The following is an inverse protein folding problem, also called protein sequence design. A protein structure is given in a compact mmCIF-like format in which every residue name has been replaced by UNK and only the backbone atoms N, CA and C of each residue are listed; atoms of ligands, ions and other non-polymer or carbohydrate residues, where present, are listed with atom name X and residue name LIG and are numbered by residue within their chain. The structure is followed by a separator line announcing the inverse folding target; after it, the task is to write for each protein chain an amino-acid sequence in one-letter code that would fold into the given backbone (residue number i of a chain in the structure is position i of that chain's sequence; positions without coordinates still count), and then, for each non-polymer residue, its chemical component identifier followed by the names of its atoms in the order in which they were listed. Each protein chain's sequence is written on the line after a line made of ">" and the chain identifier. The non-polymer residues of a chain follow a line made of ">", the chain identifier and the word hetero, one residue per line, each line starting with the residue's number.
data_IF_296097627437
#
_entry.id   IF_296097627437
#
_cell.length_a   1.000
_cell.length_b   1.000
_cell.length_c   1.000
_cell.angle_alpha   90.00
_cell.angle_beta   90.00
_cell.angle_gamma   90.00
#
_symmetry.space_group_name_H-M   'P 1'
#
loop_
_entity.id
_entity.type
_entity.pdbx_description
1 polymer ?
#
# COMPACT_ATOMS: atom_id res chain seq x y z
N UNK A 1 31.05 -14.16 -12.21
CA UNK A 1 30.39 -12.54 -11.58
C UNK A 1 30.92 -12.90 -10.26
N UNK A 2 31.12 -11.82 -10.02
CA UNK A 2 31.35 -11.33 -7.99
C UNK A 2 29.66 -10.77 -8.10
N UNK A 3 29.17 -11.78 -7.02
CA UNK A 3 27.99 -11.70 -6.22
C UNK A 3 28.14 -9.91 -5.76
N UNK A 4 27.32 -9.28 -5.58
CA UNK A 4 26.93 -7.65 -5.08
C UNK A 4 25.38 -7.65 -5.11
N UNK A 5 25.43 -7.25 -3.74
CA UNK A 5 24.08 -6.89 -2.94
C UNK A 5 24.06 -5.48 -2.39
N UNK A 6 23.71 -4.55 -3.26
CA UNK A 6 23.45 -3.36 -2.14
C UNK A 6 22.00 -3.09 -1.59
N UNK A 7 21.37 -2.46 -0.13
CA UNK A 7 20.19 -2.27 0.03
C UNK A 7 20.32 -0.63 0.71
N UNK A 8 19.65 -0.41 0.68
CA UNK A 8 19.03 0.60 1.61
C UNK A 8 17.19 0.47 2.22
N UNK A 9 17.58 1.03 4.05
CA UNK A 9 15.99 0.37 4.54
C UNK A 9 16.07 2.42 4.92
N UNK A 10 14.67 2.45 5.16
CA UNK A 10 14.06 3.63 5.49
C UNK A 10 13.39 3.13 7.17
N UNK A 11 13.92 3.62 8.20
CA UNK A 11 13.13 3.38 9.83
C UNK A 11 12.69 4.15 9.90
N UNK A 12 12.21 5.46 9.14
CA UNK A 12 11.07 6.37 9.71
C UNK A 12 9.78 5.64 8.45
N UNK A 13 9.32 5.02 8.05
CA UNK A 13 8.63 4.48 7.60
C UNK A 13 7.11 4.64 8.37
N UNK A 14 6.39 5.45 7.19
CA UNK A 14 4.72 5.32 8.18
C UNK A 14 3.67 4.48 7.67
N UNK A 15 3.26 3.31 8.44
CA UNK A 15 2.54 2.70 7.35
C UNK A 15 0.77 3.67 7.29
N UNK A 16 -0.23 4.30 7.69
CA UNK A 16 -0.65 5.48 7.23
C UNK A 16 -0.68 6.53 6.17
N UNK A 17 0.67 6.43 5.61
CA UNK A 17 0.47 7.22 4.74
C UNK A 17 -0.37 6.60 3.22
N UNK A 18 -0.25 7.14 2.48
CA UNK A 18 -1.17 6.68 0.87
C UNK A 18 0.04 6.02 0.34
N UNK A 19 1.41 6.57 0.24
CA UNK A 19 2.47 5.37 -0.61
C UNK A 19 3.72 5.81 0.29
N UNK A 20 4.13 4.77 0.65
CA UNK A 20 5.37 4.58 1.68
C UNK A 20 6.96 4.06 0.96
N UNK A 21 7.66 5.25 0.74
CA UNK A 21 9.29 3.81 0.63
C UNK A 21 9.57 3.06 1.67
N UNK A 22 9.91 1.95 1.77
CA UNK A 22 10.48 1.12 2.40
C UNK A 22 12.01 0.72 2.24
N UNK A 23 12.46 0.13 1.49
CA UNK A 23 13.53 0.49 1.16
C UNK A 23 14.22 0.11 -0.69
N UNK A 24 15.10 0.00 -1.32
CA UNK A 24 15.97 -0.29 -2.42
C UNK A 24 16.70 -0.92 -2.58
N UNK A 25 17.24 -1.47 -3.37
CA UNK A 25 18.79 -1.96 -3.52
C UNK A 25 18.79 -2.44 -4.76
N UNK A 26 19.92 -3.16 -5.44
CA UNK A 26 20.63 -3.76 -6.26
C UNK A 26 21.47 -4.83 -6.11
N UNK A 27 21.43 -5.75 -7.23
CA UNK A 27 22.08 -7.10 -6.88
C UNK A 27 22.41 -7.71 -7.92
N UNK A 28 24.14 -8.66 -8.43
CA UNK A 28 24.37 -9.24 -9.16
C UNK A 28 23.80 -10.62 -8.70
N UNK A 29 23.00 -11.40 -9.48
CA UNK A 29 22.38 -12.83 -9.02
C UNK A 29 23.87 -13.75 -9.03
N UNK A 30 24.45 -14.56 -8.78
CA UNK A 30 25.08 -16.10 -8.85
C UNK A 30 24.27 -17.29 -9.63
N UNK A 31 24.72 -18.14 -10.59
CA UNK A 31 23.60 -18.82 -11.43
C UNK A 31 22.63 -19.67 -10.69
N UNK A 32 21.78 -19.94 -11.19
CA UNK A 32 20.62 -20.15 -10.11
C UNK A 32 20.37 -19.62 -9.08
N UNK A 33 20.57 -18.86 -8.14
CA UNK A 33 20.18 -18.00 -6.81
C UNK A 33 18.85 -17.64 -7.06
N UNK A 34 18.46 -18.36 -6.37
CA UNK A 34 16.63 -18.20 -5.77
C UNK A 34 16.58 -17.51 -4.45
N UNK A 35 15.13 -16.60 -4.50
CA UNK A 35 14.68 -15.84 -3.11
C UNK A 35 13.32 -16.49 -3.20
N UNK A 36 12.50 -17.33 -2.28
CA UNK A 36 11.41 -17.63 -2.00
C UNK A 36 11.78 -18.84 -2.00
N UNK A 37 9.98 -19.75 -2.28
CA UNK A 37 8.47 -18.99 -1.46
C UNK A 37 8.59 -18.32 -0.08
N UNK A 38 8.42 -17.17 -0.73
CA UNK A 38 7.23 -15.79 0.32
C UNK A 38 6.75 -15.27 -0.18
N UNK A 39 5.67 -14.76 1.08
CA UNK A 39 5.08 -13.76 1.27
C UNK A 39 5.32 -12.28 2.19
N UNK A 40 5.36 -11.31 1.57
CA UNK A 40 5.76 -10.10 2.01
C UNK A 40 4.75 -9.11 2.42
N UNK A 41 5.06 -8.27 3.26
CA UNK A 41 4.08 -7.33 3.94
C UNK A 41 4.23 -5.99 2.95
N UNK A 42 5.04 -5.96 1.99
CA UNK A 42 5.05 -4.59 1.19
C UNK A 42 5.11 -5.04 -0.09
N UNK A 43 5.19 -4.30 -1.11
CA UNK A 43 5.46 -4.33 -2.46
C UNK A 43 6.48 -4.63 -3.04
N UNK A 44 7.23 -5.39 -3.93
CA UNK A 44 8.88 -5.36 -4.59
C UNK A 44 8.20 -5.05 -6.40
N UNK A 45 8.57 -3.90 -6.50
CA UNK A 45 8.97 -4.09 -8.54
C UNK A 45 10.58 -4.29 -8.48
N UNK A 46 10.81 -5.36 -9.87
CA UNK A 46 12.43 -5.65 -9.81
C UNK A 46 12.26 -4.90 -11.57
N UNK A 47 13.73 -4.90 -12.09
CA UNK A 47 14.11 -3.93 -13.26
C UNK A 47 14.91 -4.25 -13.23
N UNK A 48 14.92 -5.94 -14.86
CA UNK A 48 16.07 -6.54 -14.86
C UNK A 48 16.93 -5.58 -15.79
N UNK A 49 18.08 -5.30 -15.28
CA UNK A 49 19.12 -4.75 -16.05
C UNK A 49 19.96 -5.68 -17.42
N UNK A 50 20.00 -6.72 -17.07
CA UNK A 50 20.80 -7.41 -17.59
C UNK A 50 20.65 -8.69 -17.16
N UNK A 51 21.08 -9.91 -17.84
CA UNK A 51 20.87 -11.29 -18.03
C UNK A 51 18.93 -12.02 -17.92
N UNK A 52 19.08 -13.05 -17.25
CA UNK A 52 17.67 -13.57 -17.26
C UNK A 52 16.76 -14.49 -16.65
N UNK A 53 16.31 -14.71 -16.16
CA UNK A 53 15.49 -16.26 -14.99
C UNK A 53 14.66 -16.21 -15.14
N UNK A 54 13.67 -16.47 -14.03
CA UNK A 54 11.97 -16.98 -14.09
C UNK A 54 11.35 -16.58 -12.31
N UNK A 55 10.55 -15.65 -12.87
CA UNK A 55 9.14 -15.49 -11.87
C UNK A 55 8.90 -16.39 -11.60
N UNK A 56 7.36 -16.69 -10.31
CA UNK A 56 6.56 -17.20 -10.31
C UNK A 56 5.69 -16.82 -9.10
N UNK A 57 4.18 -16.61 -9.68
CA UNK A 57 3.47 -16.31 -8.46
C UNK A 57 2.11 -16.59 -8.83
N UNK A 58 1.27 -17.49 -7.59
CA UNK A 58 0.49 -18.37 -7.75
C UNK A 58 0.65 -19.25 -8.61
N UNK A 59 -0.17 -19.97 -9.82
CA UNK A 59 0.41 -21.18 -10.63
C UNK A 59 1.13 -20.85 -12.19
N UNK A 60 1.60 -19.72 -11.87
CA UNK A 60 1.74 -19.33 -13.10
C UNK A 60 3.65 -18.95 -12.66
N UNK A 61 4.35 -19.54 -14.07
CA UNK A 61 5.87 -19.25 -13.87
C UNK A 61 5.89 -18.49 -15.27
N UNK A 62 7.13 -17.22 -14.91
CA UNK A 62 6.93 -16.13 -16.10
C UNK A 62 8.75 -16.36 -16.43
N UNK A 63 9.18 -16.24 -17.94
CA UNK A 63 9.98 -16.07 -18.15
C UNK A 63 10.38 -14.21 -18.14
N UNK A 64 11.54 -14.14 -17.21
CA UNK A 64 12.10 -12.88 -17.44
C UNK A 64 13.12 -12.52 -17.98
N UNK A 65 13.10 -11.23 -18.61
CA UNK A 65 15.03 -11.26 -19.45
C UNK A 65 15.10 -9.52 -19.02
N UNK A 66 16.46 -9.40 -19.69
CA UNK A 66 16.70 -7.70 -19.89
C UNK A 66 15.67 -6.82 -20.50
N UNK A 67 15.66 -5.68 -19.65
CA UNK A 67 14.85 -4.44 -20.26
C UNK A 67 12.75 -4.90 -19.27
N UNK A 68 12.64 -6.40 -18.92
CA UNK A 68 11.95 -6.41 -18.35
C UNK A 68 11.65 -5.94 -16.67
N UNK A 69 10.33 -5.82 -16.43
CA UNK A 69 10.22 -5.37 -14.91
C UNK A 69 8.80 -6.28 -14.08
N UNK A 70 9.37 -7.14 -13.13
CA UNK A 70 8.27 -7.91 -12.88
C UNK A 70 7.84 -7.21 -11.37
N UNK A 71 6.58 -7.48 -10.72
CA UNK A 71 6.02 -7.07 -9.59
C UNK A 71 5.86 -8.27 -9.00
N UNK A 72 6.35 -8.14 -7.38
CA UNK A 72 5.96 -9.00 -5.77
C UNK A 72 5.04 -8.16 -5.43
N UNK A 73 3.34 -8.32 -5.69
CA UNK A 73 2.50 -7.66 -4.67
C UNK A 73 2.95 -8.32 -3.48
N UNK A 74 2.37 -7.30 -2.30
CA UNK A 74 1.71 -7.52 -1.03
C UNK A 74 0.97 -8.68 -0.68
N UNK A 75 1.37 -9.49 0.12
CA UNK A 75 -0.06 -10.63 0.80
C UNK A 75 0.48 -11.76 -0.24
N UNK A 76 1.33 -12.02 -1.45
CA UNK A 76 1.56 -13.35 -2.17
C UNK A 76 2.22 -13.81 -2.28
N UNK A 77 2.62 -15.11 -2.30
CA UNK A 77 3.83 -16.22 -2.51
C UNK A 77 4.40 -16.11 -3.90
N UNK A 78 5.36 -15.44 -3.58
CA UNK A 78 6.19 -15.34 -4.72
C UNK A 78 7.54 -15.73 -4.77
N UNK A 79 7.67 -16.74 -5.76
CA UNK A 79 9.25 -17.14 -6.06
C UNK A 79 10.65 -16.60 -7.50
N UNK A 80 11.26 -15.99 -7.29
CA UNK A 80 12.34 -15.79 -8.52
C UNK A 80 13.50 -16.87 -8.36
N UNK A 81 14.33 -16.74 -9.62
CA UNK A 81 15.36 -17.47 -9.42
C UNK A 81 16.00 -16.90 -10.69
N UNK A 82 17.37 -16.79 -10.63
CA UNK A 82 18.19 -16.34 -11.72
C UNK A 82 18.82 -17.43 -12.62
N UNK A 83 18.78 -17.40 -13.97
CA UNK A 83 19.49 -18.61 -14.78
C UNK A 83 20.54 -18.92 -14.72
N UNK A 84 20.90 -20.11 -14.97
CA UNK A 84 21.98 -20.85 -14.96
C UNK A 84 23.48 -20.95 -15.62
N UNK A 85 22.77 -20.02 -16.68
CA UNK A 85 23.47 -19.82 -17.76
C UNK A 85 23.97 -18.08 -17.75
N UNK A 86 22.98 -17.37 -18.25
CA UNK A 86 22.83 -16.10 -18.06
C UNK A 86 22.14 -15.47 -16.68
N UNK A 87 22.84 -15.54 -15.25
CA UNK A 87 22.17 -14.99 -14.52
C UNK A 87 21.92 -13.55 -14.64
N UNK A 88 20.59 -13.30 -13.99
CA UNK A 88 20.61 -11.72 -13.99
C UNK A 88 21.17 -10.87 -13.42
N UNK A 89 20.98 -9.39 -13.85
CA UNK A 89 20.99 -8.11 -12.60
C UNK A 89 20.01 -7.25 -12.25
N UNK A 90 19.31 -7.25 -11.40
CA UNK A 90 18.55 -6.39 -11.18
C UNK A 90 18.78 -5.22 -10.13
N UNK A 91 17.81 -4.18 -10.27
CA UNK A 91 17.38 -2.86 -9.33
C UNK A 91 15.77 -2.81 -8.62
N UNK A 92 15.81 -2.87 -7.11
CA UNK A 92 14.19 -3.33 -6.76
C UNK A 92 13.72 -1.39 -6.24
N UNK A 93 12.60 -1.58 -5.94
CA UNK A 93 12.12 -0.61 -4.97
C UNK A 93 11.04 -1.04 -4.20
N UNK A 94 11.03 -1.22 -2.62
CA UNK A 94 9.86 -1.69 -1.84
C UNK A 94 9.03 -0.78 -1.31
N UNK A 95 8.08 -0.73 -1.09
CA UNK A 95 7.29 0.36 -0.73
C UNK A 95 5.73 -0.34 -0.58
N UNK A 96 5.07 0.38 0.67
CA UNK A 96 3.79 0.03 1.29
C UNK A 96 3.23 1.54 1.81
N UNK A 97 1.67 1.17 2.04
CA UNK A 97 0.55 2.55 1.64
C UNK A 97 -0.53 2.27 1.94
N UNK A 98 -1.83 3.13 2.27
CA UNK A 98 -3.21 2.52 2.24
C UNK A 98 -2.93 2.61 0.63
N UNK A 99 -2.66 3.72 -0.26
CA UNK A 99 -3.69 3.13 -1.71
C UNK A 99 -2.29 2.34 -3.01
N UNK A 100 -1.30 1.74 -1.97
CA UNK A 100 0.02 0.55 -2.58
C UNK A 100 -0.61 -0.02 -3.32
N UNK A 101 -2.07 -0.93 -2.67
CA UNK A 101 -2.84 -1.51 -3.51
C UNK A 101 -3.32 -1.51 -4.62
N UNK A 102 -4.25 -0.32 -4.57
CA UNK A 102 -4.76 0.23 -5.68
C UNK A 102 -3.45 0.46 -7.04
N UNK A 103 -2.43 1.38 -6.57
CA UNK A 103 -1.90 1.64 -7.40
C UNK A 103 -1.31 0.40 -8.39
N UNK A 104 -0.57 -0.35 -7.44
CA UNK A 104 -0.04 -1.62 -8.16
C UNK A 104 -1.14 -2.23 -9.08
N UNK A 105 -2.39 -2.41 -8.39
CA UNK A 105 -3.61 -3.05 -9.61
C UNK A 105 -3.98 -2.30 -10.70
N UNK A 106 -3.67 -1.14 -10.53
CA UNK A 106 -3.83 -0.25 -11.98
C UNK A 106 -2.52 -0.25 -12.76
N UNK A 107 -1.40 0.15 -12.16
CA UNK A 107 0.15 -0.64 -13.06
C UNK A 107 -0.39 -1.84 -13.63
N UNK A 108 -0.69 -2.89 -12.99
CA UNK A 108 -0.64 -4.46 -13.47
C UNK A 108 -1.94 -4.66 -14.65
N UNK A 109 -2.77 -3.33 -14.45
CA UNK A 109 -3.87 -3.55 -15.64
C UNK A 109 -3.54 -3.13 -16.68
N UNK A 110 -2.45 -2.42 -17.31
CA UNK A 110 -1.62 -1.87 -18.44
C UNK A 110 -1.42 -3.00 -19.11
N UNK A 111 -0.84 -4.22 -18.65
CA UNK A 111 -0.11 -5.08 -19.18
C UNK A 111 -0.82 -6.58 -19.37
N UNK A 112 -0.61 -6.93 -20.77
CA UNK A 112 -1.04 -8.34 -21.08
C UNK A 112 -0.55 -9.57 -20.24
N UNK A 113 0.27 -9.35 -19.88
CA UNK A 113 0.97 -10.08 -18.74
C UNK A 113 1.05 -9.56 -17.57
N UNK A 114 -0.07 -10.31 -16.72
CA UNK A 114 -0.73 -9.63 -15.54
C UNK A 114 0.23 -9.21 -13.89
N UNK A 115 1.73 -9.48 -14.20
CA UNK A 115 2.42 -9.12 -13.36
C UNK A 115 4.10 -9.08 -13.79
N UNK A 116 3.90 -8.63 -15.36
CA UNK A 116 4.92 -8.17 -15.90
C UNK A 116 5.09 -6.99 -16.59
N UNK A 117 5.89 -6.27 -16.95
CA UNK A 117 5.90 -5.15 -17.83
C UNK A 117 7.03 -5.15 -18.64
N UNK A 118 6.88 -5.17 -19.82
CA UNK A 118 7.75 -5.44 -20.93
C UNK A 118 7.95 -4.11 -21.61
N UNK A 119 9.58 -4.02 -22.15
CA UNK A 119 10.48 -3.17 -22.76
C UNK A 119 10.36 -1.50 -22.36
N UNK A 120 10.35 -1.55 -20.96
CA UNK A 120 10.60 -0.10 -20.08
C UNK A 120 11.86 0.56 -20.34
N UNK A 121 12.37 1.62 -20.45
CA UNK A 121 13.96 2.27 -20.33
C UNK A 121 14.06 2.49 -19.10
N UNK A 122 14.58 1.51 -19.03
CA UNK A 122 15.25 1.53 -17.56
C UNK A 122 16.32 1.92 -16.95
N UNK A 123 17.01 2.63 -17.77
CA UNK A 123 18.39 4.09 -17.70
C UNK A 123 17.43 4.86 -16.42
N UNK A 124 16.64 5.31 -16.70
CA UNK A 124 15.89 6.56 -15.18
C UNK A 124 15.66 6.08 -14.33
N UNK A 125 15.40 4.32 -14.37
CA UNK A 125 15.04 3.70 -12.97
C UNK A 125 16.15 3.26 -12.48
N UNK A 126 17.26 2.76 -13.13
CA UNK A 126 18.65 2.48 -12.66
C UNK A 126 19.05 4.13 -11.71
N UNK A 127 19.23 4.75 -12.32
CA UNK A 127 19.26 6.38 -11.72
C UNK A 127 18.63 6.46 -10.49
N UNK A 128 17.80 6.32 -10.54
CA UNK A 128 16.63 7.20 -9.88
C UNK A 128 16.43 5.97 -8.13
N UNK A 129 16.83 4.77 -8.29
CA UNK A 129 17.79 3.41 -7.33
C UNK A 129 18.48 4.13 -6.77
N UNK A 130 19.98 4.66 -7.91
CA UNK A 130 21.24 4.52 -7.33
C UNK A 130 21.17 5.91 -6.48
N UNK A 131 20.12 7.34 -6.78
CA UNK A 131 19.78 7.96 -5.68
C UNK A 131 18.79 7.95 -4.14
N UNK A 132 18.21 6.56 -4.49
CA UNK A 132 18.09 5.74 -3.11
C UNK A 132 18.94 5.45 -2.29
N UNK A 133 20.00 4.60 -3.31
CA UNK A 133 21.25 4.13 -2.77
C UNK A 133 22.29 5.17 -1.46
N UNK A 134 22.29 6.07 -2.30
CA UNK A 134 23.20 7.32 -1.61
C UNK A 134 22.52 7.66 -0.88
N UNK A 135 21.36 7.65 -0.55
CA UNK A 135 20.91 8.31 1.22
C UNK A 135 21.35 7.74 2.31
N UNK A 136 22.44 8.68 3.25
CA UNK A 136 22.77 7.86 4.48
C UNK A 136 22.31 7.65 5.33
N UNK A 137 21.61 8.89 5.71
CA UNK A 137 20.93 9.51 6.73
C UNK A 137 19.16 9.22 6.86
N UNK A 138 18.72 8.98 8.18
CA UNK A 138 17.57 8.03 8.51
C UNK A 138 17.05 10.03 9.28
N UNK A 139 16.92 10.88 8.26
CA UNK A 139 16.18 11.91 8.88
C UNK A 139 14.89 12.19 8.16
N UNK A 140 14.05 13.03 8.45
CA UNK A 140 12.45 13.75 8.30
C UNK A 140 12.75 14.00 6.33
N UNK A 141 14.00 14.94 6.42
CA UNK A 141 14.41 15.18 5.21
C UNK A 141 14.72 14.37 4.23
N UNK A 142 15.65 13.17 4.42
CA UNK A 142 15.50 11.78 4.18
C UNK A 142 14.77 11.32 3.50
N UNK A 143 13.50 11.09 4.58
CA UNK A 143 12.43 10.27 4.69
C UNK A 143 11.59 10.96 3.18
N UNK A 144 11.16 12.36 3.38
CA UNK A 144 10.95 12.23 2.02
C UNK A 144 11.31 12.67 0.81
N UNK A 145 12.41 12.52 0.88
CA UNK A 145 12.86 12.89 -0.41
C UNK A 145 13.26 11.66 -1.30
N UNK A 146 13.13 10.67 -0.20
CA UNK A 146 13.16 8.85 -0.70
C UNK A 146 11.93 8.83 -1.42
N UNK A 147 10.77 8.83 -0.62
CA UNK A 147 9.40 9.22 -0.94
C UNK A 147 9.47 9.87 -2.50
N UNK A 148 9.68 11.08 -2.04
CA UNK A 148 9.93 11.76 -3.96
C UNK A 148 10.37 10.90 -5.17
N UNK A 149 11.42 10.57 -4.64
CA UNK A 149 11.87 9.41 -5.80
C UNK A 149 11.11 8.38 -5.72
N UNK A 150 10.09 7.24 -4.94
CA UNK A 150 9.73 6.65 -5.11
C UNK A 150 8.18 6.81 -5.80
N UNK A 151 7.52 8.26 -5.76
CA UNK A 151 6.66 8.49 -6.24
C UNK A 151 6.78 8.92 -7.66
N UNK A 152 7.65 9.52 -7.96
CA UNK A 152 8.76 9.96 -9.48
C UNK A 152 8.49 8.68 -10.31
N UNK A 153 9.68 7.43 -9.71
CA UNK A 153 9.34 5.81 -10.46
C UNK A 153 7.91 5.84 -10.79
N UNK A 154 7.00 5.49 -9.86
CA UNK A 154 5.68 5.22 -9.83
C UNK A 154 5.19 6.24 -10.93
N UNK A 155 5.26 7.18 -11.07
CA UNK A 155 4.80 8.57 -12.25
C UNK A 155 5.41 7.99 -13.68
N UNK A 156 7.04 7.40 -13.38
CA UNK A 156 7.18 7.21 -14.92
C UNK A 156 6.56 5.62 -15.21
N UNK A 157 6.22 4.63 -14.61
CA UNK A 157 5.71 3.44 -14.81
C UNK A 157 4.16 4.03 -15.23
N UNK A 158 3.90 4.60 -14.36
CA UNK A 158 2.10 4.77 -15.32
C UNK A 158 2.47 5.70 -17.18
N UNK A 159 3.96 6.53 -17.42
CA UNK A 159 3.56 7.00 -18.37
C UNK A 159 4.10 6.26 -19.66
N UNK A 160 5.12 5.10 -18.79
CA UNK A 160 5.95 4.31 -19.73
C UNK A 160 5.32 3.10 -20.62
N UNK A 161 3.98 2.66 -19.79
CA UNK A 161 3.27 1.09 -19.72
C UNK A 161 1.88 2.21 -20.56
N UNK A 162 2.16 3.05 -21.16
CA UNK A 162 0.85 3.75 -22.07
C UNK A 162 -0.59 3.85 -21.37
N UNK A 163 -0.28 4.03 -19.72
CA UNK A 163 -1.46 3.71 -18.69
C UNK A 163 -2.35 5.23 -18.89
N UNK A 164 -3.30 5.11 -19.74
CA UNK A 164 -4.74 5.78 -20.27
C UNK A 164 -4.80 5.83 -19.07
N UNK A 165 -5.54 7.03 -18.44
CA UNK A 165 -6.51 6.61 -17.79
C UNK A 165 -7.88 6.96 -18.80
N UNK A 166 -8.39 5.40 -18.87
CA UNK A 166 -9.53 5.87 -19.24
C UNK A 166 -10.17 7.03 -18.79
N UNK A 167 -10.88 7.49 -19.54
CA UNK A 167 -11.84 8.85 -18.47
C UNK A 167 -12.57 7.79 -17.84
N UNK A 168 -12.09 7.06 -16.60
CA UNK A 168 -12.90 6.57 -15.70
C UNK A 168 -13.95 8.25 -15.06
N UNK A 169 -14.93 7.64 -15.49
CA UNK A 169 -15.75 8.15 -14.73
C UNK A 169 -15.65 9.03 -13.34
N UNK A 170 -15.64 10.50 -13.42
CA UNK A 170 -15.32 11.19 -12.62
C UNK A 170 -15.11 10.00 -11.05
N UNK A 171 -14.30 10.23 -10.28
CA UNK A 171 -14.03 9.23 -9.56
C UNK A 171 -16.01 8.73 -9.01
N UNK A 172 -16.09 7.81 -9.03
CA UNK A 172 -17.62 7.22 -8.92
C UNK A 172 -17.95 7.69 -7.67
N UNK A 173 -19.24 8.52 -7.64
CA UNK A 173 -20.22 9.13 -6.55
C UNK A 173 -19.56 8.76 -5.13
N UNK A 174 -19.48 7.12 -5.36
CA UNK A 174 -19.03 6.13 -4.15
C UNK A 174 -17.86 6.56 -4.03
N UNK A 175 -16.85 6.90 -4.42
CA UNK A 175 -15.29 6.35 -3.90
C UNK A 175 -15.03 7.93 -3.60
N UNK A 176 -15.79 8.83 -4.06
CA UNK A 176 -15.68 10.15 -3.58
C UNK A 176 -16.44 10.43 -1.84
N UNK A 177 -17.39 9.56 -1.96
CA UNK A 177 -17.79 9.58 -0.62
C UNK A 177 -17.23 9.15 -0.02
N UNK A 178 -16.60 7.70 -0.07
CA UNK A 178 -15.33 6.97 0.75
C UNK A 178 -14.28 8.29 1.06
N UNK A 179 -13.62 8.84 0.15
CA UNK A 179 -12.70 9.18 0.12
C UNK A 179 -12.94 11.01 1.31
N UNK A 180 -14.51 11.03 1.11
CA UNK A 180 -14.52 12.37 2.51
C UNK A 180 -15.07 12.04 3.78
N UNK A 181 -15.51 10.30 3.86
CA UNK A 181 -15.95 9.67 5.39
C UNK A 181 -14.58 9.42 5.69
N UNK A 182 -13.20 9.35 5.15
CA UNK A 182 -11.93 8.82 5.75
C UNK A 182 -11.47 9.89 5.95
N UNK A 183 -11.44 11.19 5.66
CA UNK A 183 -10.93 12.48 5.65
C UNK A 183 -11.56 13.20 7.03
N UNK A 184 -12.94 12.24 7.24
CA UNK A 184 -14.02 13.45 8.18
C UNK A 184 -14.15 12.25 9.10
N UNK A 185 -13.64 11.45 9.48
CA UNK A 185 -13.47 10.84 10.70
C UNK A 185 -14.27 10.80 11.80
N UNK A 186 -13.31 11.67 12.12
CA UNK A 186 -12.49 12.22 13.52
C UNK A 186 -13.54 13.21 13.89
N UNK A 187 -14.89 13.58 13.09
CA UNK A 187 -15.94 14.17 13.74
C UNK A 187 -17.41 13.53 13.43
N UNK A 188 -18.38 14.32 14.23
CA UNK A 188 -19.70 13.98 14.23
C UNK A 188 -19.82 13.99 12.74
N UNK A 189 -20.27 13.31 12.21
CA UNK A 189 -20.92 12.87 10.46
C UNK A 189 -22.47 12.60 10.81
N UNK A 190 -23.06 12.85 9.67
CA UNK A 190 -24.64 12.89 9.89
C UNK A 190 -24.28 12.36 8.45
N UNK A 191 -25.07 11.33 7.74
CA UNK A 191 -25.37 10.62 6.45
C UNK A 191 -26.04 12.16 5.84
N UNK A 192 -27.23 12.76 6.46
CA UNK A 192 -27.94 14.14 6.00
C UNK A 192 -26.77 15.10 5.12
N UNK A 193 -26.18 14.98 5.76
CA UNK A 193 -24.98 16.45 6.02
C UNK A 193 -23.99 15.50 4.67
N UNK A 194 -23.89 14.47 4.66
CA UNK A 194 -22.60 13.81 3.42
C UNK A 194 -23.98 13.90 2.32
N UNK A 195 -24.72 13.87 2.30
CA UNK A 195 -25.65 13.49 0.91
C UNK A 195 -25.93 15.32 0.37
N UNK A 196 -26.18 16.05 1.40
CA UNK A 196 -26.38 17.11 1.06
C UNK A 196 -24.75 17.64 0.28
N UNK A 197 -23.75 17.53 1.00
CA UNK A 197 -22.47 17.97 0.19
C UNK A 197 -22.10 17.82 -0.98
N UNK A 198 -22.68 16.56 -1.08
CA UNK A 198 -22.65 15.62 -2.72
C UNK A 198 -23.60 16.09 -4.03
N UNK A 199 -25.12 16.87 -3.59
CA UNK A 199 -25.71 16.88 -4.06
C UNK A 199 -27.18 15.81 -4.14
N UNK A 200 -26.92 14.76 -3.30
CA UNK A 200 -27.84 13.59 -3.46
C UNK A 200 -28.47 13.28 -2.46
N UNK A 201 -29.74 12.74 -2.48
CA UNK A 201 -30.92 12.54 -1.28
C UNK A 201 -29.82 11.29 -0.57
N UNK A 202 -30.13 10.80 0.14
CA UNK A 202 -29.82 10.18 1.21
C UNK A 202 -29.50 8.33 1.00
N UNK A 203 -30.71 8.27 0.56
CA UNK A 203 -30.72 6.88 -0.21
C UNK A 203 -30.09 6.52 -1.35
N UNK A 204 -30.01 7.05 -2.20
CA UNK A 204 -28.96 7.09 -3.37
C UNK A 204 -27.78 6.98 -3.01
N UNK A 205 -27.17 7.93 -2.25
CA UNK A 205 -25.73 7.87 -1.98
C UNK A 205 -25.63 6.41 -0.95
N UNK A 206 -26.88 6.24 -0.20
CA UNK A 206 -26.86 4.32 0.28
C UNK A 206 -26.64 3.73 -0.62
N UNK A 207 -27.32 3.60 -1.47
CA UNK A 207 -27.30 2.55 -2.76
C UNK A 207 -26.24 2.32 -3.16
N UNK A 208 -25.84 3.28 -4.29
CA UNK A 208 -24.35 3.32 -4.56
C UNK A 208 -22.91 3.18 -3.69
N UNK A 209 -22.97 3.13 -3.05
CA UNK A 209 -22.36 3.01 -1.95
C UNK A 209 -22.25 1.59 -1.50
N UNK A 210 -23.42 0.92 -1.39
CA UNK A 210 -23.26 -0.42 -0.73
C UNK A 210 -23.52 -1.24 -2.24
N UNK A 211 -23.44 -0.64 -3.13
CA UNK A 211 -23.58 -1.25 -4.42
C UNK A 211 -22.26 -1.44 -4.69
N UNK A 212 -20.97 -0.46 -4.57
CA UNK A 212 -19.40 -0.67 -4.74
C UNK A 212 -18.60 -1.24 -3.60
N UNK A 213 -19.34 -0.97 -2.42
CA UNK A 213 -18.46 -1.50 -1.36
C UNK A 213 -19.16 -2.46 -0.20
N UNK A 214 -20.35 -3.22 -0.55
CA UNK A 214 -20.81 -4.00 -0.37
C UNK A 214 -21.18 -3.66 1.03
N UNK A 215 -21.16 -2.35 1.61
CA UNK A 215 -21.60 -2.07 2.93
C UNK A 215 -22.26 -0.70 3.22
N UNK A 216 -22.90 -0.03 3.65
CA UNK A 216 -23.73 1.09 3.71
C UNK A 216 -22.64 1.90 4.73
N UNK A 217 -22.71 3.43 3.54
CA UNK A 217 -21.71 4.16 4.65
C UNK A 217 -21.34 4.64 5.99
N UNK A 218 -22.47 4.30 6.69
CA UNK A 218 -23.07 4.76 8.04
C UNK A 218 -22.25 3.63 8.72
N UNK A 219 -21.97 2.28 7.85
CA UNK A 219 -21.60 0.88 8.24
C UNK A 219 -19.82 0.81 8.50
N UNK A 220 -19.81 1.72 7.06
CA UNK A 220 -18.21 1.84 6.43
C UNK A 220 -17.43 2.73 7.99
N UNK A 221 -18.05 4.11 7.85
CA UNK A 221 -17.65 4.95 8.87
C UNK A 221 -17.38 4.61 10.16
N UNK A 222 -18.30 3.81 10.78
CA UNK A 222 -18.32 2.79 11.86
C UNK A 222 -17.35 2.22 11.84
N UNK A 223 -17.14 1.16 11.02
CA UNK A 223 -15.78 0.30 11.15
C UNK A 223 -14.27 1.10 10.89
N UNK A 224 -14.11 1.79 10.47
CA UNK A 224 -12.92 2.90 10.55
C UNK A 224 -12.79 2.99 11.62
N UNK A 225 -13.79 4.15 12.33
CA UNK A 225 -13.39 4.46 13.53
C UNK A 225 -13.17 3.73 14.69
N UNK A 226 -13.79 2.63 14.48
CA UNK A 226 -13.19 1.56 15.13
C UNK A 226 -11.98 0.36 14.81
N UNK A 227 -11.63 0.25 14.19
CA UNK A 227 -10.31 0.12 13.36
C UNK A 227 -9.17 1.35 14.11
N UNK A 228 -9.48 2.57 13.72
CA UNK A 228 -8.44 3.54 14.35
C UNK A 228 -9.14 3.66 15.98
N UNK A 229 -9.52 3.49 17.11
CA UNK A 229 -9.91 3.12 18.47
C UNK A 229 -9.15 2.02 18.60
N UNK A 230 -9.11 0.46 17.67
CA UNK A 230 -8.18 -0.39 18.10
C UNK A 230 -6.54 0.32 18.18
N UNK A 231 -6.41 0.80 16.97
CA UNK A 231 -4.75 1.76 16.97
C UNK A 231 -4.60 2.27 18.04
N UNK A 232 -5.06 2.92 18.40
CA UNK A 232 -5.06 4.40 19.56
C UNK A 232 -4.80 3.55 20.54
N UNK A 233 -5.83 2.47 20.95
CA UNK A 233 -5.90 1.74 22.59
C UNK A 233 -4.75 1.00 22.63
N UNK A 234 -3.57 0.43 21.32
CA UNK A 234 -2.60 -0.15 21.40
C UNK A 234 -1.26 0.49 21.43
N UNK A 235 -1.46 1.52 21.22
CA UNK A 235 -0.15 2.12 20.81
C UNK A 235 -0.06 3.76 22.04
N UNK A 236 -1.21 4.31 22.54
CA UNK A 236 -1.40 5.03 23.39
C UNK A 236 -2.10 4.84 25.19
N UNK A 237 -1.58 5.16 25.76
CA UNK A 237 -1.79 5.75 27.31
C UNK A 237 -3.60 6.36 27.59
N UNK A 238 -3.82 7.26 26.11
CA UNK A 238 -5.15 8.15 25.98
C UNK A 238 -6.09 7.57 27.01
N UNK A 239 -7.06 8.30 27.85
CA UNK A 239 -7.92 7.98 28.41
C UNK A 239 -8.85 7.52 26.89
N UNK A 240 -9.57 6.49 27.23
CA UNK A 240 -10.93 6.21 26.46
C UNK A 240 -11.39 7.22 25.87
N UNK A 241 -11.97 8.00 26.73
CA UNK A 241 -12.81 9.64 26.18
C UNK A 241 -12.35 9.99 25.42
N UNK A 242 -11.21 10.45 25.42
CA UNK A 242 -10.25 11.20 24.77
C UNK A 242 -10.27 11.01 23.37
N UNK A 243 -10.04 8.90 23.48
CA UNK A 243 -9.99 8.21 22.05
C UNK A 243 -11.08 8.35 21.44
N UNK A 244 -12.42 8.61 22.09
CA UNK A 244 -13.73 8.24 21.48
C UNK A 244 -14.30 9.69 21.20
N UNK A 245 -13.65 10.74 21.57
CA UNK A 245 -13.73 12.25 21.48
C UNK A 245 -12.89 12.68 19.88
N UNK A 246 -11.76 12.05 19.76
CA UNK A 246 -11.02 11.96 18.82
C UNK A 246 -11.45 11.23 17.60
N UNK A 247 -12.40 10.82 17.65
CA UNK A 247 -12.66 9.63 16.50
C UNK A 247 -14.42 10.35 16.18
N UNK A 248 -14.71 11.32 16.82
CA UNK A 248 -15.48 11.70 16.57
C UNK A 248 -17.28 11.30 17.29
N UNK A 249 -17.10 10.03 18.37
CA UNK A 249 -17.95 10.01 18.98
C UNK A 249 -18.63 11.45 19.69
N UNK A 250 -20.01 11.44 20.14
CA UNK A 250 -20.37 12.41 20.88
C UNK A 250 -20.20 11.88 22.63
N UNK A 251 -20.68 10.94 22.79
CA UNK A 251 -20.16 10.41 24.28
C UNK A 251 -19.54 9.27 24.11
N UNK A 252 -18.19 8.88 25.39
CA UNK A 252 -17.61 7.55 25.57
C UNK A 252 -18.23 6.18 26.17
N UNK A 253 -19.14 6.78 26.58
CA UNK A 253 -20.39 5.48 27.09
C UNK A 253 -21.12 5.04 25.77
N UNK A 254 -21.65 5.80 24.86
CA UNK A 254 -21.91 5.08 23.73
C UNK A 254 -21.04 4.07 23.20
N UNK A 255 -19.77 5.01 22.95
CA UNK A 255 -18.55 4.54 22.17
C UNK A 255 -18.09 3.25 22.92
N UNK A 256 -18.48 2.89 24.40
CA UNK A 256 -17.63 2.12 25.14
C UNK A 256 -18.51 0.81 24.74
N UNK A 257 -19.77 0.92 24.89
CA UNK A 257 -20.97 0.15 24.97
C UNK A 257 -21.00 -0.34 23.41
N UNK A 258 -20.36 0.19 22.24
CA UNK A 258 -20.59 -0.39 20.97
C UNK A 258 -19.56 -0.81 20.67
N UNK A 259 -18.46 -0.50 21.11
CA UNK A 259 -17.04 -1.34 21.03
C UNK A 259 -17.35 -2.67 21.33
N UNK A 260 -17.56 -2.74 22.86
CA UNK A 260 -17.94 -4.20 23.68
C UNK A 260 -18.93 -4.49 22.53
N UNK A 261 -20.04 -4.42 22.21
CA UNK A 261 -21.00 -5.31 21.39
C UNK A 261 -19.84 -5.72 20.07
N UNK A 262 -19.01 -4.86 19.36
CA UNK A 262 -18.21 -5.26 18.25
C UNK A 262 -17.53 -6.21 18.64
N UNK A 263 -16.25 -6.11 19.64
CA UNK A 263 -15.02 -7.01 20.14
C UNK A 263 -16.01 -7.96 20.96
N UNK A 264 -16.54 -7.88 21.84
CA UNK A 264 -16.98 -8.61 23.01
C UNK A 264 -16.06 -7.95 24.15
N UNK A 265 -15.74 -7.51 24.04
CA UNK A 265 -14.88 -6.22 25.41
C UNK A 265 -14.33 -5.28 25.50
N UNK A 266 -14.78 -4.39 26.70
CA UNK A 266 -14.57 -3.22 26.97
C UNK A 266 -13.40 -2.52 26.36
N UNK A 267 -13.19 -1.21 25.92
CA UNK A 267 -12.25 -0.83 25.30
C UNK A 267 -10.64 -0.66 26.09
N UNK A 268 -10.98 -0.71 27.83
CA UNK A 268 -10.27 -0.60 29.16
C UNK A 268 -9.36 -2.06 28.48
N UNK A 269 -10.46 -3.25 28.72
CA UNK A 269 -9.92 -4.00 28.82
C UNK A 269 -9.02 -4.78 27.82
N UNK A 270 -9.59 -4.42 26.11
CA UNK A 270 -8.94 -4.44 25.02
C UNK A 270 -7.20 -3.89 24.69
N UNK A 271 -6.97 -2.80 25.77
CA UNK A 271 -5.70 -2.30 25.94
C UNK A 271 -4.91 -3.04 27.01
N UNK A 272 -5.29 -3.50 27.79
CA UNK A 272 -4.85 -4.59 28.92
C UNK A 272 -4.22 -5.72 28.24
N UNK A 273 -5.30 -6.29 27.79
CA UNK A 273 -4.96 -8.02 26.94
C UNK A 273 -4.07 -7.49 25.22
N UNK A 274 -3.83 -6.24 24.95
CA UNK A 274 -2.63 -5.81 24.07
C UNK A 274 -1.31 -5.38 24.78
N UNK A 275 -1.64 -5.18 25.84
CA UNK A 275 -0.50 -4.47 26.91
C UNK A 275 0.32 -6.06 27.29
N UNK A 276 -0.31 -6.97 27.14
CA UNK A 276 0.57 -8.10 28.29
C UNK A 276 1.11 -9.04 27.05
N UNK A 277 1.08 -8.57 25.70
CA UNK A 277 1.94 -8.69 24.31
C UNK A 277 2.72 -8.23 23.60
N UNK A 278 3.69 -6.86 24.57
CA UNK A 278 4.36 -6.32 24.47
C UNK A 278 5.68 -6.84 24.85
#
# INVERSE_FOLDING_TARGET
>A
MLEYKETNHSLMYKANSDLTFYSAGRESCSPGWGYGPRVRAYHVIHFVLDGEGTFQINEHTYHISKGDVFVCPAGRVTYYEADKEHPWRYIWVNFLGIQSQNMIYRLLSTSAERYILRGLPLEKYEQAVSELLAIQEDTMSSYLLANSILLRIMSWLFADTGFQEQEQEQPNTADRIRFYLDMNYSRPLRMKEVAAKFGYHPHYITRIFNERFGVPPKQYLFDLKLKKACGLLRSTELPVSVIAASLGFEDALGFSKLFKKTFGISPTQYRKNNAEKK
#
